data_IF_208546412413
#
_entry.id   IF_208546412413
#
_cell.length_a   1.000
_cell.length_b   1.000
_cell.length_c   1.000
_cell.angle_alpha   90.00
_cell.angle_beta   90.00
_cell.angle_gamma   90.00
#
_symmetry.space_group_name_H-M   'P 1'
#
loop_
_entity.id
_entity.type
_entity.pdbx_description
1 polymer ?
#
# COMPACT_ATOMS: atom_id res chain seq x y z
N UNK A 1 -15.51 13.90 -17.49
CA UNK A 1 -15.24 13.82 -16.59
C UNK A 1 -13.47 13.32 -16.46
N UNK A 2 -12.83 14.38 -16.12
CA UNK A 2 -11.48 14.01 -16.04
C UNK A 2 -10.77 12.86 -15.15
N UNK A 3 -10.42 12.04 -15.81
CA UNK A 3 -9.57 10.88 -14.72
C UNK A 3 -8.50 12.26 -13.59
N UNK A 4 -8.37 11.69 -12.35
CA UNK A 4 -7.67 12.62 -11.31
C UNK A 4 -5.85 12.52 -12.23
N UNK A 5 -5.63 13.34 -12.64
CA UNK A 5 -4.56 13.56 -13.90
C UNK A 5 -3.39 13.35 -12.90
N UNK A 6 -3.13 12.13 -12.86
CA UNK A 6 -1.60 12.03 -11.99
C UNK A 6 -1.00 12.74 -13.05
N UNK A 7 -0.12 14.15 -13.17
CA UNK A 7 1.01 14.28 -13.57
C UNK A 7 2.29 14.43 -12.61
N UNK A 8 3.07 14.19 -13.30
CA UNK A 8 4.23 14.19 -12.25
C UNK A 8 5.12 15.60 -12.80
N UNK A 9 5.01 16.47 -13.91
CA UNK A 9 5.54 17.72 -14.05
C UNK A 9 4.78 18.47 -13.23
N UNK A 10 3.87 18.49 -12.63
CA UNK A 10 3.06 19.29 -11.43
C UNK A 10 3.85 19.00 -9.99
N UNK A 11 4.50 17.95 -9.83
CA UNK A 11 4.97 17.75 -8.46
C UNK A 11 5.90 18.65 -7.45
N UNK A 12 6.69 19.45 -8.48
CA UNK A 12 7.61 20.78 -7.18
C UNK A 12 6.56 21.60 -7.46
N UNK A 13 5.36 22.23 -8.09
CA UNK A 13 4.41 23.30 -7.56
C UNK A 13 3.72 22.62 -6.84
N UNK A 14 2.92 21.57 -6.75
CA UNK A 14 2.63 20.86 -5.37
C UNK A 14 3.18 20.92 -3.71
N UNK A 15 4.40 20.35 -3.94
CA UNK A 15 5.42 20.35 -2.76
C UNK A 15 5.62 21.78 -2.25
N UNK A 16 6.08 22.59 -3.20
CA UNK A 16 5.80 23.81 -2.90
C UNK A 16 4.61 24.51 -2.37
N UNK A 17 3.72 24.54 -2.60
CA UNK A 17 2.07 24.65 -2.24
C UNK A 17 1.54 23.92 -0.85
N UNK A 18 2.11 22.93 -0.44
CA UNK A 18 1.70 22.47 0.29
C UNK A 18 2.81 22.77 1.97
N UNK A 19 4.33 23.12 1.43
CA UNK A 19 5.16 23.70 2.21
C UNK A 19 4.62 25.21 2.58
N UNK A 20 4.18 25.87 1.42
CA UNK A 20 4.11 27.12 2.17
C UNK A 20 2.73 27.37 3.28
N UNK A 21 1.34 26.43 2.43
CA UNK A 21 0.49 25.98 3.44
C UNK A 21 0.89 25.61 4.94
N UNK A 22 2.17 24.74 5.13
CA UNK A 22 2.48 24.36 6.23
C UNK A 22 2.83 25.57 7.33
N UNK A 23 3.82 26.17 6.75
CA UNK A 23 4.22 27.46 7.30
C UNK A 23 3.24 28.45 8.10
N UNK A 24 2.16 28.72 6.96
CA UNK A 24 0.70 29.92 7.23
C UNK A 24 0.13 29.10 8.58
N UNK A 25 -0.16 27.46 8.32
CA UNK A 25 -0.87 26.71 9.39
C UNK A 25 -0.56 27.05 10.89
N UNK A 26 1.43 26.76 10.46
CA UNK A 26 2.07 27.14 11.96
C UNK A 26 2.53 28.56 12.93
N UNK A 27 2.54 29.53 11.77
CA UNK A 27 2.70 30.53 11.98
C UNK A 27 2.34 31.28 13.45
N UNK A 28 0.96 30.81 13.86
CA UNK A 28 0.62 31.27 15.18
C UNK A 28 1.16 30.76 16.71
N UNK A 29 2.59 29.92 16.10
CA UNK A 29 2.96 28.78 17.19
C UNK A 29 4.76 29.34 16.99
N UNK A 30 4.83 30.61 16.46
CA UNK A 30 6.59 30.60 16.18
C UNK A 30 7.26 29.31 15.56
N UNK A 31 6.47 28.75 15.05
CA UNK A 31 7.01 27.98 14.40
C UNK A 31 9.07 27.63 13.45
N UNK A 32 9.42 27.27 13.55
CA UNK A 32 10.73 27.14 12.39
C UNK A 32 10.08 27.06 11.48
N UNK A 33 11.23 27.46 10.10
CA UNK A 33 11.04 26.84 8.52
C UNK A 33 11.18 25.30 8.83
N UNK A 34 10.18 24.46 7.84
CA UNK A 34 10.06 23.38 8.08
C UNK A 34 11.18 22.61 6.85
N UNK A 35 11.58 21.55 7.70
CA UNK A 35 12.68 20.96 6.75
C UNK A 35 11.76 19.97 5.56
N UNK A 36 12.07 19.96 4.11
CA UNK A 36 11.25 19.60 3.26
C UNK A 36 11.82 18.34 2.81
N UNK A 37 11.23 16.92 2.81
CA UNK A 37 11.48 15.52 2.32
C UNK A 37 10.07 15.51 1.18
N UNK A 38 10.75 15.34 -0.01
CA UNK A 38 10.38 14.87 -1.57
C UNK A 38 10.14 13.30 -1.23
N UNK A 39 9.25 13.28 -2.26
CA UNK A 39 8.69 11.70 -2.04
C UNK A 39 9.30 11.17 -3.70
N UNK A 40 9.58 10.55 -3.99
CA UNK A 40 9.70 9.36 -6.04
C UNK A 40 8.08 10.16 -6.56
N UNK A 41 8.36 10.80 -7.45
CA UNK A 41 6.97 11.25 -8.23
C UNK A 41 6.16 9.95 -8.46
N UNK A 42 6.62 9.27 -9.11
CA UNK A 42 6.20 7.77 -9.48
C UNK A 42 6.17 6.51 -8.48
N UNK A 43 5.88 5.45 -8.64
CA UNK A 43 5.70 4.42 -7.41
C UNK A 43 5.80 4.07 -6.31
N UNK A 44 5.54 5.31 -5.56
CA UNK A 44 5.89 5.62 -4.17
C UNK A 44 4.93 4.50 -3.25
N UNK A 45 3.60 4.30 -3.96
CA UNK A 45 2.76 3.98 -2.46
C UNK A 45 3.07 2.45 -2.91
N UNK A 46 3.07 1.71 -1.80
CA UNK A 46 3.29 -0.02 -1.44
C UNK A 46 2.28 -0.74 -1.00
N UNK A 47 0.90 0.62 -0.74
CA UNK A 47 -0.35 -0.69 -0.74
C UNK A 47 -1.77 -0.06 -1.50
N UNK A 48 -2.08 -0.68 -1.87
CA UNK A 48 -3.58 -0.27 -2.63
C UNK A 48 -4.53 -1.04 -2.55
N UNK A 49 -6.14 -0.85 -2.19
CA UNK A 49 -7.27 -1.18 -2.64
C UNK A 49 -7.46 -0.69 -3.87
N UNK A 50 -8.30 -2.00 -4.75
CA UNK A 50 -9.51 -1.68 -5.53
C UNK A 50 -10.21 -2.50 -5.19
N UNK A 51 -11.61 -2.07 -5.84
CA UNK A 51 -13.29 -2.74 -6.06
C UNK A 51 -12.76 -3.26 -7.57
N UNK A 52 -13.87 -4.36 -7.49
CA UNK A 52 -14.12 -4.89 -8.76
C UNK A 52 -15.25 -4.49 -9.64
N UNK A 53 -15.07 -3.63 -10.57
CA UNK A 53 -16.55 -3.43 -11.52
C UNK A 53 -16.55 -4.54 -12.34
N UNK A 54 -17.56 -4.07 -12.89
CA UNK A 54 -18.43 -6.02 -13.88
C UNK A 54 -19.09 -5.12 -15.37
N UNK A 55 -18.00 -5.04 -16.39
CA UNK A 55 -19.06 -4.17 -16.82
C UNK A 55 -18.38 -5.41 -18.47
N UNK A 56 -19.46 -5.59 -19.60
CA UNK A 56 -19.61 -6.27 -20.15
C UNK A 56 -18.80 -7.87 -19.75
N UNK A 57 -19.52 -8.40 -19.03
CA UNK A 57 -19.03 -9.56 -18.52
C UNK A 57 -17.46 -9.87 -17.65
N UNK A 58 -16.69 -8.94 -18.11
CA UNK A 58 -15.28 -8.61 -17.92
C UNK A 58 -15.24 -7.88 -16.28
N UNK A 59 -14.47 -8.28 -15.21
CA UNK A 59 -13.63 -8.05 -14.37
C UNK A 59 -12.49 -6.59 -14.45
N UNK A 60 -12.83 -5.32 -14.28
CA UNK A 60 -11.99 -4.44 -13.75
C UNK A 60 -11.41 -4.06 -12.80
N UNK A 61 -10.11 -3.07 -12.42
CA UNK A 61 -9.99 -2.76 -11.20
C UNK A 61 -10.63 -1.10 -11.45
N UNK A 62 -11.57 -1.12 -10.29
CA UNK A 62 -12.01 0.32 -10.60
C UNK A 62 -11.94 0.89 -8.61
N UNK A 63 -11.41 2.30 -8.88
CA UNK A 63 -11.75 3.36 -7.61
C UNK A 63 -12.51 4.25 -8.32
N UNK A 64 -13.04 5.00 -6.89
CA UNK A 64 -13.95 6.16 -7.04
C UNK A 64 -13.85 7.03 -6.27
N UNK A 65 -14.45 8.09 -6.76
CA UNK A 65 -14.34 9.33 -6.51
C UNK A 65 -15.02 10.00 -4.95
N UNK A 66 -14.08 10.39 -4.31
CA UNK A 66 -15.12 10.76 -2.71
C UNK A 66 -16.54 11.18 -2.94
N UNK A 67 -17.53 10.52 -2.39
CA UNK A 67 -18.73 10.70 -2.42
C UNK A 67 -19.57 9.93 -3.73
N UNK A 68 -18.91 9.33 -4.72
CA UNK A 68 -19.52 8.66 -5.44
C UNK A 68 -19.56 7.22 -5.49
N UNK A 69 -20.14 6.08 -5.52
CA UNK A 69 -20.43 4.64 -5.54
C UNK A 69 -20.67 4.12 -6.44
N UNK A 70 -21.11 5.02 -7.49
CA UNK A 70 -22.03 4.46 -9.06
C UNK A 70 -21.05 4.60 -9.96
N UNK A 71 -20.30 5.68 -10.22
CA UNK A 71 -19.38 5.95 -11.49
C UNK A 71 -17.94 5.37 -10.95
N UNK A 72 -17.08 4.09 -11.56
CA UNK A 72 -16.58 3.39 -11.47
C UNK A 72 -15.33 4.50 -12.51
N UNK A 73 -13.90 4.72 -12.19
CA UNK A 73 -13.12 4.82 -12.56
C UNK A 73 -12.34 3.62 -12.83
N UNK A 74 -12.08 3.12 -14.23
CA UNK A 74 -11.37 1.91 -14.58
C UNK A 74 -9.89 2.39 -14.53
N UNK A 75 -9.25 1.04 -13.73
CA UNK A 75 -7.66 1.36 -13.53
C UNK A 75 -7.44 0.05 -14.33
N UNK A 76 -6.18 0.36 -15.39
CA UNK A 76 -5.32 -0.26 -16.12
C UNK A 76 -3.65 -0.58 -15.72
N UNK A 77 -3.48 0.54 -15.21
CA UNK A 77 -2.15 1.23 -15.07
C UNK A 77 -2.73 2.05 -13.35
N UNK A 78 -1.46 2.07 -12.66
CA UNK A 78 -1.72 2.97 -11.72
C UNK A 78 -0.32 3.05 -10.86
N UNK A 79 0.03 3.96 -11.56
CA UNK A 79 1.37 4.85 -11.73
C UNK A 79 2.32 5.04 -10.42
N UNK A 80 0.91 5.30 -10.11
CA UNK A 80 1.52 5.86 -8.19
C UNK A 80 1.78 4.95 -7.12
N UNK A 81 1.13 3.19 -8.02
CA UNK A 81 1.71 2.24 -6.93
C UNK A 81 3.05 2.06 -7.16
N UNK A 82 3.19 0.89 -6.15
CA UNK A 82 4.88 0.10 -6.54
C UNK A 82 4.96 -0.09 -8.17
N UNK A 83 6.15 -0.75 -8.56
CA UNK A 83 6.45 -1.56 -9.66
C UNK A 83 5.99 -2.72 -9.29
N UNK A 84 6.24 -3.35 -8.16
CA UNK A 84 5.94 -4.60 -8.02
C UNK A 84 4.31 -5.08 -8.12
N UNK A 85 3.38 -4.14 -7.56
CA UNK A 85 1.83 -3.44 -7.84
C UNK A 85 1.36 -3.98 -9.47
N UNK A 86 2.28 -3.02 -10.17
CA UNK A 86 1.92 -3.09 -11.80
C UNK A 86 2.31 -3.96 -12.55
N UNK A 87 3.15 -5.11 -11.97
CA UNK A 87 3.80 -6.07 -12.31
C UNK A 87 2.72 -7.38 -12.39
N UNK A 88 2.07 -7.02 -11.08
CA UNK A 88 1.05 -8.08 -10.43
C UNK A 88 -0.39 -8.15 -10.91
N UNK A 89 -0.86 -6.78 -10.91
CA UNK A 89 -1.86 -6.66 -11.40
C UNK A 89 -2.86 -7.19 -12.90
N UNK A 90 -1.44 -7.00 -13.65
CA UNK A 90 -2.31 -7.77 -15.10
C UNK A 90 -2.19 -9.62 -15.28
N UNK A 91 -1.42 -10.07 -14.16
CA UNK A 91 -1.03 -11.46 -13.67
C UNK A 91 -2.48 -11.89 -13.06
N UNK A 92 -2.65 -11.50 -12.10
CA UNK A 92 -3.83 -11.66 -11.44
C UNK A 92 -4.99 -11.41 -12.09
N UNK A 93 -5.31 -9.78 -13.28
CA UNK A 93 -6.58 -10.19 -13.96
C UNK A 93 -6.87 -11.45 -15.08
N UNK A 94 -5.91 -11.97 -15.54
CA UNK A 94 -5.17 -13.04 -16.24
C UNK A 94 -5.49 -13.92 -15.46
N UNK A 95 -5.14 -14.35 -14.40
CA UNK A 95 -5.45 -15.56 -13.42
C UNK A 95 -7.27 -15.48 -12.89
N UNK A 96 -7.90 -14.69 -12.38
CA UNK A 96 -9.62 -14.88 -12.21
C UNK A 96 -10.02 -14.86 -14.02
N UNK A 97 -9.44 -14.28 -14.78
CA UNK A 97 -10.84 -14.60 -15.72
C UNK A 97 -10.30 -15.88 -16.12
N UNK A 98 -9.21 -16.71 -16.44
CA UNK A 98 -9.00 -17.96 -16.34
C UNK A 98 -9.92 -18.67 -15.17
N UNK A 99 -10.01 -18.51 -14.04
CA UNK A 99 -10.64 -19.39 -13.30
C UNK A 99 -12.01 -19.13 -12.12
N UNK A 100 -12.99 -19.62 -12.78
CA UNK A 100 -14.39 -18.91 -11.69
C UNK A 100 -14.17 -19.31 -10.29
N UNK A 101 -13.54 -20.45 -10.08
CA UNK A 101 -13.20 -20.49 -9.06
C UNK A 101 -12.65 -19.21 -8.14
N UNK A 102 -11.48 -18.51 -8.91
CA UNK A 102 -10.41 -17.23 -8.62
C UNK A 102 -11.77 -15.93 -8.28
N UNK A 103 -12.65 -15.93 -10.20
CA UNK A 103 -13.42 -14.80 -10.04
C UNK A 103 -14.81 -14.98 -9.37
N UNK A 104 -15.54 -15.73 -9.31
CA UNK A 104 -17.22 -15.94 -9.01
C UNK A 104 -17.21 -15.04 -7.53
N UNK A 105 -17.78 -13.76 -7.61
CA UNK A 105 -17.97 -13.59 -6.19
C UNK A 105 -16.82 -12.55 -6.07
N UNK A 106 -15.80 -12.36 -6.39
CA UNK A 106 -14.46 -11.17 -5.95
C UNK A 106 -15.17 -10.23 -6.18
N UNK A 107 -15.18 -9.13 -5.24
CA UNK A 107 -15.28 -7.93 -5.35
C UNK A 107 -14.57 -6.87 -5.16
N UNK A 108 -13.28 -7.34 -4.77
CA UNK A 108 -12.04 -6.71 -4.14
C UNK A 108 -10.61 -7.59 -3.87
N UNK A 109 -9.61 -6.41 -4.19
CA UNK A 109 -8.27 -6.83 -3.97
C UNK A 109 -7.74 -5.96 -3.51
N UNK A 110 -6.84 -6.17 -2.66
CA UNK A 110 -5.78 -5.27 -2.00
C UNK A 110 -4.63 -6.11 -2.69
N UNK A 111 -3.63 -4.88 -2.31
CA UNK A 111 -2.09 -4.80 -2.62
C UNK A 111 -1.18 -4.81 -1.14
N UNK A 112 -0.21 -5.65 -0.90
CA UNK A 112 0.96 -5.23 0.42
C UNK A 112 1.95 -5.30 -0.67
N UNK A 113 2.87 -4.64 -1.21
CA UNK A 113 4.24 -4.63 -1.30
C UNK A 113 5.14 -4.06 -0.20
N UNK A 114 6.66 -4.41 -0.67
CA UNK A 114 7.56 -3.60 0.09
C UNK A 114 8.76 -3.18 -0.71
N UNK A 115 9.79 -2.35 -0.50
CA UNK A 115 10.91 -1.80 -0.96
C UNK A 115 11.75 -2.81 -1.54
N UNK A 116 12.12 -4.17 -0.51
CA UNK A 116 12.30 -5.69 -0.41
C UNK A 116 11.59 -6.23 -1.72
N UNK A 117 11.05 -6.10 -2.79
CA UNK A 117 9.93 -6.68 -2.85
C UNK A 117 9.14 -7.75 -2.68
N UNK A 118 8.92 -8.07 -1.71
CA UNK A 118 7.97 -8.87 -0.57
C UNK A 118 6.32 -8.33 -1.01
N UNK A 119 5.93 -9.72 -1.29
CA UNK A 119 4.58 -8.71 -1.73
C UNK A 119 3.11 -10.02 -1.40
N UNK A 120 2.09 -9.59 -1.02
CA UNK A 120 0.98 -10.15 -0.51
C UNK A 120 -0.22 -9.74 -1.24
N UNK A 121 -0.79 -10.69 -1.63
CA UNK A 121 -2.33 -10.14 -2.15
C UNK A 121 -3.62 -10.75 -1.21
N UNK A 122 -4.62 -9.81 -1.20
CA UNK A 122 -5.68 -9.99 -0.60
C UNK A 122 -7.10 -9.86 -1.55
N UNK A 123 -7.95 -11.04 -1.43
CA UNK A 123 -8.58 -11.51 -2.36
C UNK A 123 -9.87 -11.30 -1.44
N UNK A 124 -10.96 -10.58 -1.55
CA UNK A 124 -12.18 -10.91 -0.91
C UNK A 124 -13.17 -10.77 -1.44
N UNK A 125 -13.89 -11.79 -0.94
CA UNK A 125 -15.47 -12.55 -1.59
C UNK A 125 -16.70 -12.39 -1.11
N UNK A 126 -17.83 -12.11 -2.03
CA UNK A 126 -19.36 -12.32 -1.49
C UNK A 126 -19.46 -13.50 -1.39
N UNK A 127 -18.99 -14.47 -1.43
CA UNK A 127 -19.21 -16.29 -1.16
C UNK A 127 -18.74 -16.78 -0.09
N UNK A 128 -19.02 -17.94 0.50
CA UNK A 128 -17.93 -18.63 1.42
C UNK A 128 -16.95 -19.05 0.10
N UNK A 129 -15.59 -19.45 0.69
CA UNK A 129 -14.41 -20.02 0.06
C UNK A 129 -14.45 -21.22 0.55
N UNK A 130 -14.17 -22.31 -0.65
CA UNK A 130 -13.90 -23.51 -0.85
C UNK A 130 -12.77 -24.06 -0.91
N UNK A 131 -12.78 -25.77 -1.19
CA UNK A 131 -11.32 -26.38 -1.52
C UNK A 131 -10.87 -26.30 -2.66
N UNK A 132 -11.97 -26.26 -3.39
CA UNK A 132 -11.57 -25.31 -4.86
C UNK A 132 -11.02 -24.16 -5.29
N UNK A 133 -11.38 -22.93 -4.52
CA UNK A 133 -10.71 -22.07 -4.45
C UNK A 133 -9.47 -21.72 -3.12
N UNK A 134 -9.34 -22.73 -3.04
CA UNK A 134 -8.13 -22.52 -2.12
C UNK A 134 -6.92 -23.66 -3.39
N UNK A 135 -7.19 -24.76 -3.98
CA UNK A 135 -6.23 -25.53 -5.11
C UNK A 135 -5.69 -24.15 -6.15
N UNK A 136 -6.72 -23.74 -6.47
CA UNK A 136 -6.55 -22.29 -7.66
C UNK A 136 -5.88 -21.23 -6.91
N UNK A 137 -6.01 -20.86 -5.35
CA UNK A 137 -4.95 -19.80 -4.89
C UNK A 137 -3.50 -20.08 -4.72
N UNK A 138 -3.42 -21.52 -4.36
CA UNK A 138 -2.12 -21.97 -3.94
C UNK A 138 -1.19 -21.97 -5.20
N UNK A 139 -2.02 -22.11 -6.50
CA UNK A 139 -1.16 -22.18 -7.78
C UNK A 139 -0.83 -20.87 -8.23
N UNK A 140 -1.94 -20.14 -7.86
CA UNK A 140 -1.78 -18.43 -8.51
C UNK A 140 -1.18 -17.56 -6.87
N UNK A 141 -0.76 -18.22 -6.24
CA UNK A 141 0.43 -17.86 -5.03
C UNK A 141 2.11 -18.08 -5.74
N UNK A 142 1.61 -19.56 -5.85
CA UNK A 142 3.04 -20.52 -6.35
C UNK A 142 3.27 -19.64 -8.13
N UNK A 143 3.09 -19.51 -8.97
CA UNK A 143 2.90 -19.05 -10.09
C UNK A 143 3.71 -17.21 -10.20
N UNK A 144 3.06 -16.26 -8.99
CA UNK A 144 3.33 -14.78 -8.93
C UNK A 144 4.40 -14.67 -7.93
N UNK A 145 5.07 -15.61 -7.14
CA UNK A 145 5.78 -16.04 -6.39
C UNK A 145 5.23 -15.02 -5.17
N UNK A 146 4.01 -15.23 -4.66
CA UNK A 146 3.50 -14.13 -3.57
C UNK A 146 2.92 -15.01 -2.53
N UNK A 147 2.79 -14.34 -1.11
CA UNK A 147 1.60 -15.07 -0.24
C UNK A 147 -0.03 -14.40 -0.49
N UNK A 148 -0.99 -15.25 -0.61
CA UNK A 148 -2.24 -14.97 -0.37
C UNK A 148 -3.57 -14.96 0.51
N UNK A 149 -4.08 -14.26 0.72
CA UNK A 149 -5.03 -13.97 1.79
C UNK A 149 -6.55 -14.07 1.45
N UNK A 150 -7.19 -15.09 1.81
CA UNK A 150 -8.59 -14.92 0.90
C UNK A 150 -9.70 -14.75 2.30
N UNK A 151 -10.59 -13.70 2.26
CA UNK A 151 -11.77 -13.43 2.90
C UNK A 151 -12.70 -13.55 2.24
N UNK A 152 -13.89 -14.02 3.22
CA UNK A 152 -14.67 -13.85 3.04
C UNK A 152 -15.66 -13.86 4.16
N UNK A 153 -17.07 -13.49 4.19
CA UNK A 153 -18.12 -13.30 5.82
C UNK A 153 -17.45 -14.39 6.54
N UNK A 154 -16.76 -14.27 7.71
CA UNK A 154 -16.81 -15.06 8.70
C UNK A 154 -15.60 -15.85 8.17
N UNK A 155 -14.81 -15.97 7.30
CA UNK A 155 -13.72 -17.31 6.73
C UNK A 155 -12.18 -15.85 6.21
N UNK A 156 -11.17 -16.35 6.80
CA UNK A 156 -10.16 -16.13 6.33
C UNK A 156 -8.81 -17.56 6.12
N UNK A 157 -8.44 -17.59 4.77
CA UNK A 157 -7.84 -18.42 4.77
C UNK A 157 -6.67 -17.54 4.23
N UNK A 158 -5.74 -18.25 4.61
CA UNK A 158 -3.78 -17.71 4.20
C UNK A 158 -3.31 -18.88 3.17
N UNK A 159 -2.60 -18.58 2.52
CA UNK A 159 -1.56 -19.05 1.58
C UNK A 159 -0.42 -18.36 1.55
N UNK A 160 0.40 -19.31 2.39
CA UNK A 160 1.91 -18.70 2.25
C UNK A 160 1.90 -17.85 3.67
N UNK A 161 2.09 -17.05 4.09
CA UNK A 161 2.50 -15.86 5.27
C UNK A 161 1.42 -15.11 5.26
N UNK A 162 0.63 -14.56 6.17
CA UNK A 162 0.31 -13.00 6.37
C UNK A 162 0.78 -12.00 6.82
N UNK A 163 1.79 -11.66 6.27
CA UNK A 163 2.73 -10.95 6.58
C UNK A 163 3.24 -10.46 5.40
N UNK A 164 4.04 -9.15 5.21
CA UNK A 164 5.26 -9.24 4.30
C UNK A 164 6.25 -8.93 4.97
N UNK A 165 7.62 -8.57 4.58
CA UNK A 165 9.29 -8.31 5.24
C UNK A 165 9.36 -7.23 4.49
N UNK A 166 9.15 -6.26 4.93
CA UNK A 166 10.18 -4.44 5.03
C UNK A 166 11.68 -4.46 5.41
N UNK A 167 12.36 -3.99 4.29
CA UNK A 167 13.61 -3.29 5.20
C UNK A 167 13.54 -2.09 4.69
N UNK A 168 14.22 -1.30 5.84
CA UNK A 168 14.62 0.30 5.97
C UNK A 168 15.51 0.36 6.63
N UNK A 169 16.49 1.47 5.75
CA UNK A 169 17.58 2.08 6.48
C UNK A 169 17.70 3.01 7.49
N UNK A 170 17.72 2.73 8.43
CA UNK A 170 17.95 4.09 9.05
C UNK A 170 19.24 4.19 10.00
N UNK A 171 19.74 5.27 10.33
CA UNK A 171 21.33 5.86 10.70
C UNK A 171 22.55 4.59 10.02
N UNK A 172 21.98 4.27 8.69
CA UNK A 172 23.43 3.24 8.35
C UNK A 172 22.56 1.58 8.67
N UNK A 173 22.03 1.27 9.51
CA UNK A 173 21.52 0.24 10.09
C UNK A 173 20.59 -0.20 9.07
N UNK A 174 19.90 -1.36 8.96
CA UNK A 174 18.99 -2.13 8.23
C UNK A 174 17.85 -3.06 9.07
N UNK A 175 16.87 -2.71 9.51
CA UNK A 175 15.65 -2.97 10.13
C UNK A 175 14.69 -3.79 9.57
N UNK A 176 14.75 -4.67 10.05
CA UNK A 176 13.28 -5.55 8.99
C UNK A 176 12.40 -5.60 9.85
N UNK A 177 11.07 -5.64 9.20
CA UNK A 177 9.77 -5.39 9.61
C UNK A 177 8.59 -6.18 9.44
N UNK A 178 7.89 -6.80 9.79
CA UNK A 178 6.80 -7.37 9.80
C UNK A 178 5.59 -6.91 9.52
N UNK A 179 4.89 -6.72 7.85
CA UNK A 179 3.79 -6.15 8.12
C UNK A 179 2.84 -6.71 8.20
N UNK A 180 1.76 -7.29 8.68
CA UNK A 180 0.68 -7.97 8.62
C UNK A 180 0.05 -7.73 7.79
N UNK A 181 -0.80 -8.61 7.09
CA UNK A 181 -2.13 -8.00 6.17
C UNK A 181 -3.32 -7.06 7.09
N UNK A 182 -3.75 -5.99 6.59
CA UNK A 182 -5.04 -5.44 7.27
C UNK A 182 -4.28 -4.74 8.46
N UNK A 183 -2.95 -4.52 8.67
CA UNK A 183 -1.92 -3.81 9.44
C UNK A 183 -2.24 -2.39 8.94
N UNK A 184 -1.74 -1.39 9.82
CA UNK A 184 -1.66 -0.09 9.39
C UNK A 184 -0.12 -0.11 9.05
N UNK A 185 0.84 0.28 8.20
CA UNK A 185 1.93 0.19 7.19
C UNK A 185 2.33 1.64 6.82
N UNK A 186 3.26 2.55 6.81
CA UNK A 186 3.13 3.92 5.73
C UNK A 186 3.75 3.09 4.45
N UNK A 187 2.22 3.97 3.53
CA UNK A 187 2.19 3.67 2.41
C UNK A 187 2.81 3.73 1.31
N UNK A 188 4.18 4.71 2.17
CA UNK A 188 5.46 5.37 1.14
C UNK A 188 7.01 4.86 2.27
N UNK A 189 7.48 4.18 1.19
CA UNK A 189 8.84 3.45 1.63
C UNK A 189 9.68 4.72 2.15
N UNK A 190 9.46 5.34 1.07
CA UNK A 190 10.86 5.80 0.93
C UNK A 190 10.72 7.15 1.49
N UNK A 191 9.66 7.61 1.90
CA UNK A 191 9.52 8.91 2.62
C UNK A 191 8.89 8.47 4.13
N UNK A 192 9.13 6.58 4.75
CA UNK A 192 9.27 6.30 5.73
C UNK A 192 10.40 6.78 6.30
N UNK A 193 11.46 6.40 5.42
CA UNK A 193 12.71 5.95 5.84
C UNK A 193 13.26 7.53 5.83
N UNK A 194 12.90 8.21 5.18
CA UNK A 194 13.35 9.83 5.44
C UNK A 194 12.75 10.23 6.93
N UNK A 195 11.76 10.06 7.09
CA UNK A 195 10.81 10.36 8.49
C UNK A 195 11.75 9.56 10.00
N UNK A 196 12.11 8.14 9.31
CA UNK A 196 13.05 7.77 10.54
C UNK A 196 14.40 8.29 10.99
N UNK A 197 14.98 8.47 9.84
CA UNK A 197 16.60 9.24 9.79
C UNK A 197 16.19 10.45 10.48
N UNK A 198 15.15 11.30 9.92
CA UNK A 198 14.73 12.60 10.75
C UNK A 198 14.91 12.39 12.46
N UNK A 199 13.78 11.13 12.37
CA UNK A 199 13.80 11.41 13.89
C UNK A 199 14.53 10.96 14.70
N UNK A 200 15.45 9.95 14.45
CA UNK A 200 16.88 9.93 14.86
C UNK A 200 17.53 11.00 15.10
N UNK A 201 17.57 11.65 14.32
CA UNK A 201 19.09 12.81 14.24
C UNK A 201 18.11 13.90 14.82
N UNK A 202 16.38 14.44 14.92
CA UNK A 202 16.44 15.24 16.08
C UNK A 202 15.99 14.79 17.31
N UNK A 203 15.95 13.25 17.92
CA UNK A 203 16.13 12.20 18.84
C UNK A 203 17.73 12.92 19.65
N UNK A 204 18.63 12.57 18.97
CA UNK A 204 19.87 12.87 18.99
C UNK A 204 20.63 11.81 20.27
N UNK A 205 21.56 12.26 21.18
CA UNK A 205 22.35 10.96 21.93
C UNK A 205 21.20 11.64 22.71
N UNK A 206 20.80 10.49 23.78
CA UNK A 206 20.29 10.79 25.29
C UNK A 206 20.32 9.51 26.24
N UNK A 207 20.33 10.23 27.32
CA UNK A 207 20.58 9.16 28.80
C UNK A 207 19.19 8.72 29.37
N UNK A 208 18.18 9.01 28.89
CA UNK A 208 16.91 9.41 29.24
C UNK A 208 15.92 8.14 28.27
N UNK A 209 14.78 7.59 29.04
CA UNK A 209 13.72 6.91 27.93
C UNK A 209 13.00 7.49 27.36
N UNK A 210 12.62 7.14 25.84
CA UNK A 210 11.31 7.20 25.05
C UNK A 210 10.33 6.41 25.07
N UNK A 211 8.77 6.84 25.04
CA UNK A 211 8.15 6.44 24.96
C UNK A 211 7.36 7.21 24.15
N UNK A 212 7.06 5.36 22.92
CA UNK A 212 5.87 5.95 21.79
C UNK A 212 4.77 5.57 22.24
N UNK A 213 3.78 6.31 21.65
CA UNK A 213 2.41 5.75 22.08
C UNK A 213 1.80 5.71 20.14
N UNK A 214 1.14 4.28 20.18
CA UNK A 214 0.34 3.63 19.65
C UNK A 214 1.54 3.38 18.13
N UNK A 215 2.23 2.82 19.16
CA UNK A 215 3.57 2.45 17.78
C UNK A 215 3.22 1.65 16.47
N UNK A 216 2.16 0.72 16.77
CA UNK A 216 1.64 -0.31 15.55
C UNK A 216 2.61 -1.35 15.45
N UNK A 217 3.48 -1.34 14.63
CA UNK A 217 4.29 -2.31 14.52
C UNK A 217 6.13 -2.25 14.69
N UNK A 218 6.11 -1.29 15.63
CA UNK A 218 7.15 -0.57 16.20
C UNK A 218 7.91 0.43 15.30
N UNK A 219 7.22 1.07 14.42
CA UNK A 219 7.64 1.66 13.10
C UNK A 219 9.37 2.81 13.41
N UNK A 220 8.66 3.32 14.53
CA UNK A 220 9.37 4.47 14.79
C UNK A 220 10.71 3.49 16.16
N UNK A 221 9.95 3.00 17.30
CA UNK A 221 10.40 2.27 18.36
C UNK A 221 11.36 1.90 18.40
N UNK A 222 11.64 1.10 17.11
CA UNK A 222 13.04 -0.15 16.72
C UNK A 222 14.09 0.91 16.52
N UNK A 223 14.19 1.75 15.80
CA UNK A 223 15.37 2.72 15.33
C UNK A 223 15.79 3.91 16.43
N UNK A 224 14.79 4.21 17.20
CA UNK A 224 15.05 4.93 17.71
C UNK A 224 15.52 4.68 19.46
#
# INVERSE_FOLDING_TARGET
>A
MSRPQFDPATYDAQLAEKAARLVELLAPFDAPAPEVFDSPREHYRLRTEFRLWREDGQRHYAMFEPGDKHTPILIEDFPIASRRINELMPQLKAAWQASEALSFKLFQVEFLTTLSGDALITLAYHRPLNDAWQAEAEQLATSLGVSIVGRSKGKRIVIGRDFVTEQLTVAGRVFRYRQPEGAFTQPNGEVCQKMLNWAYEALGERSDDLLELYCGNGNFTLPL
#
